data_IF_637235871438
#
_entry.id   IF_637235871438
#
_cell.length_a   1.000
_cell.length_b   1.000
_cell.length_c   1.000
_cell.angle_alpha   90.00
_cell.angle_beta   90.00
_cell.angle_gamma   90.00
#
_symmetry.space_group_name_H-M   'P 1'
#
loop_
_entity.id
_entity.type
_entity.pdbx_description
1 polymer ?
#
# COMPACT_ATOMS: atom_id res chain seq x y z
N UNK A 1 9.49 6.73 -8.66
CA UNK A 1 9.06 6.07 -7.70
C UNK A 1 8.59 5.98 -5.94
N UNK A 2 9.39 5.49 -5.18
CA UNK A 2 9.26 5.36 -3.53
C UNK A 2 9.11 6.69 -2.89
N UNK A 3 9.20 7.78 -3.54
CA UNK A 3 9.64 9.04 -3.17
C UNK A 3 8.49 9.54 -2.54
N UNK A 4 7.20 9.40 -3.34
CA UNK A 4 5.79 9.62 -2.71
C UNK A 4 5.19 9.09 -1.93
N UNK A 5 6.03 8.35 -0.85
CA UNK A 5 5.54 7.18 0.27
C UNK A 5 6.16 8.02 1.29
N UNK A 6 7.09 8.94 0.88
CA UNK A 6 8.46 8.81 2.30
C UNK A 6 8.12 9.66 3.47
N UNK A 7 6.91 10.26 3.84
CA UNK A 7 6.19 11.32 4.68
C UNK A 7 4.81 10.35 4.96
N UNK A 8 4.78 9.42 4.15
CA UNK A 8 3.37 8.55 4.90
C UNK A 8 3.16 7.30 5.29
N UNK A 9 4.33 6.52 4.85
CA UNK A 9 4.62 5.08 5.00
C UNK A 9 5.99 4.57 4.92
N UNK A 10 6.35 3.30 6.09
CA UNK A 10 7.68 3.05 6.16
C UNK A 10 7.64 1.57 5.45
N UNK A 11 8.43 1.45 4.93
CA UNK A 11 8.85 0.06 3.91
C UNK A 11 10.18 -0.26 4.38
N UNK A 12 11.26 -1.51 3.99
CA UNK A 12 12.22 -2.18 4.15
C UNK A 12 12.64 -2.75 2.77
N UNK A 13 13.17 -2.47 1.84
CA UNK A 13 13.87 -3.01 0.74
C UNK A 13 13.97 -4.14 0.67
N UNK A 14 13.21 -5.16 0.05
CA UNK A 14 13.25 -7.01 0.19
C UNK A 14 14.68 -6.84 -0.67
N UNK A 15 15.32 -7.95 0.37
CA UNK A 15 16.61 -8.99 -0.20
C UNK A 15 15.88 -9.73 -1.61
N UNK A 16 14.99 -10.27 -2.02
CA UNK A 16 14.42 -10.87 -2.48
C UNK A 16 12.94 -11.24 -2.72
N UNK A 17 12.60 -11.92 -3.70
CA UNK A 17 11.02 -12.50 -3.64
C UNK A 17 10.31 -11.14 -4.88
N UNK A 18 8.83 -10.77 -4.10
CA UNK A 18 7.84 -10.14 -5.31
C UNK A 18 7.31 -9.12 -4.86
N UNK A 19 7.93 -9.15 -3.19
CA UNK A 19 6.46 -8.33 -2.63
C UNK A 19 7.26 -7.23 -2.15
N UNK A 20 6.80 -5.53 -1.60
CA UNK A 20 7.33 -4.80 -0.70
C UNK A 20 5.68 -5.08 0.53
N UNK A 21 6.30 -4.74 1.59
CA UNK A 21 5.83 -5.07 2.83
C UNK A 21 5.40 -3.31 3.41
N UNK A 22 4.68 -2.63 3.33
CA UNK A 22 4.58 -1.56 4.00
C UNK A 22 3.75 -1.29 4.39
N UNK A 23 4.38 -0.16 6.03
CA UNK A 23 3.52 0.28 7.27
C UNK A 23 2.57 1.87 6.95
N UNK A 24 1.21 1.85 6.83
CA UNK A 24 1.53 3.62 6.51
C UNK A 24 1.21 4.03 8.01
N UNK A 25 1.75 4.88 8.61
CA UNK A 25 2.10 5.77 9.47
C UNK A 25 0.97 6.52 10.34
N UNK A 26 -0.04 7.30 9.15
CA UNK A 26 -1.63 7.68 9.90
C UNK A 26 -2.70 6.64 9.25
N UNK A 27 -2.67 5.35 9.34
CA UNK A 27 -4.11 4.73 9.05
C UNK A 27 -3.86 3.41 9.79
N UNK A 28 -4.04 3.31 10.63
CA UNK A 28 -4.69 2.18 11.70
C UNK A 28 -4.96 1.08 11.04
N UNK A 29 -6.01 1.26 9.94
CA UNK A 29 -6.02 -0.11 9.28
C UNK A 29 -6.35 0.29 8.21
N UNK A 30 -5.75 -0.63 7.02
CA UNK A 30 -5.58 -0.21 5.63
C UNK A 30 -6.61 -1.28 4.98
N UNK A 31 -7.63 -2.11 5.82
CA UNK A 31 -8.92 -2.61 4.99
C UNK A 31 -9.64 -2.06 4.02
N UNK A 32 -10.54 -0.83 5.29
CA UNK A 32 -11.10 0.17 4.51
C UNK A 32 -10.26 0.71 2.78
N UNK A 33 -9.44 1.16 3.37
CA UNK A 33 -8.83 2.37 2.92
C UNK A 33 -8.65 1.49 1.27
N UNK A 34 -7.88 0.03 1.16
CA UNK A 34 -7.81 -0.39 -0.26
C UNK A 34 -8.88 -1.32 -0.56
N UNK A 35 -9.37 -1.94 0.16
CA UNK A 35 -10.90 -2.52 -0.74
C UNK A 35 -12.00 -1.85 -1.17
N UNK A 36 -11.82 -0.34 -0.56
CA UNK A 36 -13.15 0.60 -0.63
C UNK A 36 -12.34 1.45 -2.07
N UNK A 37 -11.47 2.31 -1.27
CA UNK A 37 -11.14 4.24 -1.93
C UNK A 37 -10.01 3.84 -2.99
N UNK A 38 -9.15 2.66 -2.40
CA UNK A 38 -7.96 2.25 -3.98
C UNK A 38 -8.44 1.55 -4.87
N UNK A 39 -9.29 1.02 -4.89
CA UNK A 39 -9.87 0.15 -6.25
C UNK A 39 -10.38 1.98 -7.30
N UNK A 40 -10.90 2.81 -6.58
CA UNK A 40 -11.86 3.83 -7.31
C UNK A 40 -10.78 4.41 -8.05
N UNK A 41 -9.42 4.52 -7.30
CA UNK A 41 -8.46 5.30 -7.89
C UNK A 41 -7.60 4.53 -8.54
N UNK A 42 -7.84 3.27 -9.03
CA UNK A 42 -7.52 2.27 -9.90
C UNK A 42 -5.94 1.17 -9.35
N UNK A 43 -5.83 1.28 -8.09
CA UNK A 43 -4.94 1.05 -7.32
C UNK A 43 -5.43 -0.55 -6.84
N UNK A 44 -4.47 -1.74 -6.96
CA UNK A 44 -4.99 -2.76 -6.06
C UNK A 44 -3.75 -3.39 -5.09
N UNK A 45 -4.34 -3.34 -4.23
CA UNK A 45 -3.27 -3.87 -3.18
C UNK A 45 -3.79 -5.01 -2.28
N UNK A 46 -2.80 -5.72 -1.32
CA UNK A 46 -3.43 -6.28 -0.39
C UNK A 46 -3.77 -5.93 0.78
N UNK A 47 -4.31 -5.89 1.84
CA UNK A 47 -4.71 -5.09 3.09
C UNK A 47 -4.05 -6.18 4.11
N UNK A 48 -3.07 -5.57 5.13
CA UNK A 48 -1.63 -6.70 5.67
C UNK A 48 -2.74 -7.41 6.70
N UNK A 49 -4.01 -7.16 7.47
CA UNK A 49 -4.57 -8.14 8.74
C UNK A 49 -5.07 -9.64 7.47
N UNK A 50 -5.00 -10.05 6.62
CA UNK A 50 -5.43 -11.25 5.55
C UNK A 50 -3.90 -12.24 6.31
N UNK A 51 -2.86 -11.40 6.42
CA UNK A 51 -1.97 -12.19 7.06
C UNK A 51 -1.38 -12.45 8.29
N UNK A 52 -2.31 -11.68 9.37
CA UNK A 52 -2.41 -11.77 10.96
C UNK A 52 -3.43 -13.43 11.43
N UNK A 53 -2.78 -13.28 12.25
CA UNK A 53 -3.51 -14.63 13.06
C UNK A 53 -4.97 -14.30 13.74
N UNK A 54 -5.51 -13.01 14.25
CA UNK A 54 -6.47 -12.40 14.33
C UNK A 54 -6.29 -11.40 13.28
N UNK A 55 -7.45 -11.74 12.04
CA UNK A 55 -7.88 -11.09 10.74
C UNK A 55 -8.93 -9.82 11.31
N UNK A 56 -9.36 -10.27 12.87
CA UNK A 56 -10.37 -8.93 13.10
C UNK A 56 -9.75 -7.50 13.74
N UNK A 57 -8.35 -7.88 14.24
CA UNK A 57 -7.63 -6.94 14.60
C UNK A 57 -7.35 -5.52 13.56
N UNK A 58 -7.40 -4.55 13.91
CA UNK A 58 -6.85 -3.11 12.68
C UNK A 58 -4.93 -3.61 12.63
N UNK A 59 -4.74 -3.40 11.48
CA UNK A 59 -3.66 -3.06 10.73
C UNK A 59 -3.05 -2.75 9.53
N UNK A 60 -1.85 -1.71 9.96
CA UNK A 60 -1.79 -0.45 9.36
C UNK A 60 -0.60 -1.18 8.09
N UNK A 61 -0.58 -2.41 7.55
CA UNK A 61 0.28 -2.60 6.49
C UNK A 61 -0.33 -3.01 5.54
N UNK A 62 0.06 -3.38 4.72
CA UNK A 62 -0.27 -3.52 3.23
C UNK A 62 0.51 -4.27 2.54
N UNK A 63 0.62 -5.42 1.28
CA UNK A 63 1.57 -5.47 0.14
C UNK A 63 1.31 -5.31 -0.59
N UNK A 64 2.33 -4.47 -1.44
CA UNK A 64 2.42 -4.62 -2.69
C UNK A 64 3.20 -5.40 -3.96
N UNK A 65 3.17 -5.83 -5.32
CA UNK A 65 3.58 -6.83 -5.81
C UNK A 65 4.34 -6.17 -6.93
N UNK A 66 5.20 -6.41 -7.10
CA UNK A 66 6.08 -5.68 -8.30
C UNK A 66 6.07 -6.81 -9.28
N UNK A 67 6.01 -7.97 -9.07
CA UNK A 67 6.23 -8.94 -10.55
C UNK A 67 5.98 -9.20 -11.40
N UNK A 68 4.85 -8.25 -11.92
CA UNK A 68 4.00 -8.28 -12.78
C UNK A 68 4.22 -6.38 -13.87
N UNK A 69 4.35 -5.25 -12.69
CA UNK A 69 3.65 -4.13 -13.36
C UNK A 69 5.33 -3.52 -13.73
N UNK A 70 4.84 -2.59 -15.16
CA UNK A 70 5.84 -1.47 -15.74
C UNK A 70 6.09 -1.10 -14.51
N UNK A 71 7.54 0.14 -14.63
CA UNK A 71 7.74 0.84 -13.80
C UNK A 71 7.07 2.16 -13.82
N UNK A 72 6.31 2.54 -14.66
CA UNK A 72 5.66 3.57 -15.36
C UNK A 72 4.24 3.11 -14.45
N UNK A 73 3.69 2.08 -14.59
CA UNK A 73 2.17 1.83 -13.65
C UNK A 73 2.69 1.42 -12.16
N UNK A 74 3.90 1.29 -11.91
CA UNK A 74 4.31 1.44 -10.48
C UNK A 74 4.55 2.70 -9.36
N UNK A 75 5.01 3.76 -10.72
CA UNK A 75 4.95 5.13 -10.59
C UNK A 75 3.75 5.57 -10.02
N UNK A 76 3.06 5.62 -11.28
CA UNK A 76 1.15 5.71 -11.32
C UNK A 76 0.45 5.22 -9.93
N UNK A 77 0.59 3.92 -9.68
CA UNK A 77 -0.14 3.84 -8.77
C UNK A 77 0.55 3.83 -7.51
N UNK A 78 1.82 4.53 -7.51
CA UNK A 78 2.38 4.84 -6.06
C UNK A 78 2.01 6.27 -6.54
N UNK A 79 2.27 7.29 -7.26
CA UNK A 79 1.30 8.09 -6.59
C UNK A 79 0.21 8.24 -6.30
N UNK A 80 -0.74 7.69 -7.00
CA UNK A 80 -2.19 7.81 -6.27
C UNK A 80 -2.73 7.11 -5.37
N UNK A 81 -1.87 5.93 -4.44
CA UNK A 81 -1.61 5.54 -3.29
C UNK A 81 -0.99 6.99 -2.50
N UNK A 82 -0.78 7.79 -2.40
CA UNK A 82 0.25 8.83 -1.89
C UNK A 82 -1.02 9.91 -1.79
N UNK A 83 -1.32 10.22 -3.37
CA UNK A 83 -2.42 10.94 -2.82
C UNK A 83 -3.70 10.62 -1.95
N UNK A 84 -3.86 9.27 -2.12
CA UNK A 84 -5.01 8.49 -1.54
C UNK A 84 -5.00 8.68 0.30
N UNK A 85 -3.43 8.55 0.51
CA UNK A 85 -3.21 8.63 1.89
C UNK A 85 -3.23 10.12 2.46
N UNK A 86 -2.59 10.79 1.72
CA UNK A 86 -2.48 12.28 2.20
C UNK A 86 -4.07 12.93 2.03
N UNK A 87 -4.95 12.77 1.72
CA UNK A 87 -6.34 13.07 1.69
C UNK A 87 -6.45 14.36 1.04
N UNK A 88 -6.40 13.87 -0.56
CA UNK A 88 -6.14 14.66 -1.85
C UNK A 88 -7.55 14.01 -2.60
N UNK A 89 -8.58 13.91 -2.40
CA UNK A 89 -8.95 14.81 -3.93
C UNK A 89 -10.47 15.65 -2.73
#
# INVERSE_FOLDING_TARGET
MLVFLQDVADWQVPSAGMFFWMKLNKIPDTQQLISEKAIEKEVLLVPGRVFMTDSSAPCSYLRAAFSISSPEEMDEGLQRLAALIKGSA
#
